data_IF_643528769114
#
_entry.id   IF_643528769114
#
_cell.length_a   1.000
_cell.length_b   1.000
_cell.length_c   1.000
_cell.angle_alpha   90.00
_cell.angle_beta   90.00
_cell.angle_gamma   90.00
#
_symmetry.space_group_name_H-M   'P 1'
#
loop_
_entity.id
_entity.type
_entity.pdbx_description
1 polymer ?
#
# COMPACT_ATOMS: atom_id res chain seq x y z
N UNK A 1 -43.52 39.82 7.81
CA UNK A 1 -42.38 39.01 7.97
C UNK A 1 -42.61 38.03 6.84
N UNK A 2 -41.23 38.45 6.54
CA UNK A 2 -40.87 37.52 5.74
C UNK A 2 -40.05 35.85 6.26
N UNK A 3 -40.16 34.93 5.59
CA UNK A 3 -39.43 33.45 6.24
C UNK A 3 -38.43 33.66 5.30
N UNK A 4 -37.38 33.66 6.33
CA UNK A 4 -36.31 33.32 6.12
C UNK A 4 -35.74 31.57 6.00
N UNK A 5 -36.01 31.06 5.03
CA UNK A 5 -35.38 29.48 5.24
C UNK A 5 -34.29 29.46 5.32
N UNK A 6 -33.79 29.57 6.87
CA UNK A 6 -32.40 29.35 6.69
C UNK A 6 -31.85 27.91 5.66
N UNK A 7 -31.13 27.77 5.07
CA UNK A 7 -30.67 26.95 4.48
C UNK A 7 -29.19 26.88 5.04
N UNK A 8 -29.21 25.05 5.93
CA UNK A 8 -28.19 24.19 6.93
C UNK A 8 -27.21 24.25 5.64
N UNK A 9 -26.33 25.06 5.93
CA UNK A 9 -24.56 24.86 5.04
C UNK A 9 -23.83 23.80 6.02
N UNK A 10 -24.00 22.25 5.31
CA UNK A 10 -23.28 21.48 5.55
C UNK A 10 -21.63 21.17 4.65
N UNK A 11 -20.90 21.49 5.37
CA UNK A 11 -19.14 21.22 5.40
C UNK A 11 -18.71 19.84 5.71
N UNK A 12 -18.53 18.86 4.94
CA UNK A 12 -17.80 18.03 4.92
C UNK A 12 -16.46 17.96 4.25
N UNK A 13 -15.64 17.06 4.82
CA UNK A 13 -14.06 16.14 4.45
C UNK A 13 -14.20 14.80 3.68
N UNK A 14 -14.46 15.03 2.85
CA UNK A 14 -13.96 13.46 2.64
C UNK A 14 -12.34 13.49 2.47
N UNK A 15 -12.17 11.84 3.23
CA UNK A 15 -11.29 11.41 3.46
C UNK A 15 -10.91 9.91 2.04
N UNK A 16 -9.81 10.78 0.76
CA UNK A 16 -10.18 9.76 0.12
C UNK A 16 -8.53 9.45 0.04
N UNK A 17 -7.97 8.71 -0.01
CA UNK A 17 -6.62 8.38 0.74
C UNK A 17 -6.06 7.44 -0.75
N UNK A 18 -5.19 7.98 -1.52
CA UNK A 18 -4.13 7.42 -2.27
C UNK A 18 -4.33 5.90 -2.95
N UNK A 19 -4.22 4.85 -1.44
CA UNK A 19 -4.62 3.62 -1.44
C UNK A 19 -6.06 3.34 -1.76
N UNK A 20 -6.79 3.70 -1.95
CA UNK A 20 -8.00 3.23 -2.27
C UNK A 20 -8.29 3.26 -3.71
N UNK A 21 -7.22 4.05 -4.23
CA UNK A 21 -7.26 3.69 -6.17
C UNK A 21 -6.40 2.36 -6.45
N UNK A 22 -5.78 1.70 -5.62
CA UNK A 22 -5.15 0.40 -6.02
C UNK A 22 -6.59 -0.80 -5.95
N UNK A 23 -5.80 -1.79 -7.13
CA UNK A 23 -6.37 -2.73 -7.55
C UNK A 23 -5.71 -3.92 -7.40
N UNK A 24 -5.72 -5.19 -6.65
CA UNK A 24 -5.42 -6.31 -6.26
C UNK A 24 -4.87 -7.00 -8.17
N UNK A 25 -3.65 -7.34 -8.37
CA UNK A 25 -3.22 -8.07 -9.00
C UNK A 25 -2.26 -8.98 -8.54
N UNK A 26 -2.02 -10.30 -9.52
CA UNK A 26 -1.06 -11.38 -9.17
C UNK A 26 0.06 -11.50 -10.23
N UNK A 27 1.20 -11.31 -9.73
CA UNK A 27 1.99 -11.77 -11.20
C UNK A 27 3.11 -12.50 -9.91
N UNK A 28 3.79 -13.18 -10.95
CA UNK A 28 4.71 -14.03 -10.46
C UNK A 28 6.65 -13.50 -10.07
N UNK A 29 7.20 -14.35 -9.62
CA UNK A 29 8.45 -13.40 -9.36
C UNK A 29 9.20 -12.97 -10.06
N UNK A 30 9.12 -13.77 -11.33
CA UNK A 30 10.24 -13.71 -12.60
C UNK A 30 9.87 -12.25 -13.09
N UNK A 31 8.19 -12.06 -13.67
CA UNK A 31 7.72 -10.96 -14.16
C UNK A 31 8.08 -9.37 -13.09
N UNK A 32 7.77 -10.05 -11.61
CA UNK A 32 8.45 -9.29 -10.60
C UNK A 32 9.50 -8.49 -10.68
N UNK A 33 10.50 -9.65 -10.53
CA UNK A 33 11.87 -9.18 -10.61
C UNK A 33 12.22 -8.28 -12.14
N UNK A 34 11.41 -8.63 -13.09
CA UNK A 34 11.98 -8.08 -15.15
C UNK A 34 11.17 -6.69 -14.56
N UNK A 35 10.00 -6.54 -13.78
CA UNK A 35 9.58 -4.70 -13.53
C UNK A 35 10.63 -4.22 -12.48
N UNK A 36 11.07 -4.81 -11.10
CA UNK A 36 12.32 -4.12 -10.80
C UNK A 36 13.03 -4.02 -11.24
N UNK A 37 13.57 -4.75 -12.59
CA UNK A 37 15.36 -4.42 -13.50
C UNK A 37 14.43 -3.85 -15.00
N UNK A 38 13.46 -3.17 -14.71
CA UNK A 38 13.11 -3.13 -16.49
C UNK A 38 12.85 -1.05 -16.48
N UNK A 39 13.15 -0.47 -15.21
CA UNK A 39 13.09 0.83 -15.15
C UNK A 39 11.56 1.36 -15.14
N UNK A 40 10.94 0.71 -14.94
CA UNK A 40 8.73 0.81 -15.43
C UNK A 40 8.90 1.76 -14.26
N UNK A 41 9.40 1.67 -12.96
CA UNK A 41 9.16 1.91 -11.66
C UNK A 41 9.79 2.92 -11.40
N UNK A 42 9.12 4.07 -11.96
CA UNK A 42 9.61 5.56 -12.21
C UNK A 42 9.93 6.23 -10.53
N UNK A 43 8.89 6.25 -9.71
CA UNK A 43 9.32 6.74 -8.13
C UNK A 43 9.76 5.38 -7.16
N UNK A 44 10.85 6.03 -6.69
CA UNK A 44 11.27 5.44 -5.65
C UNK A 44 10.94 5.86 -4.24
N UNK A 45 10.39 4.70 -3.04
CA UNK A 45 10.57 6.05 -1.60
C UNK A 45 10.49 4.68 -0.25
N UNK A 46 11.53 5.37 0.50
CA UNK A 46 11.58 4.22 1.41
C UNK A 46 11.57 4.97 2.75
N UNK A 47 10.60 4.35 3.59
CA UNK A 47 10.47 4.17 4.97
C UNK A 47 11.27 3.44 5.62
N UNK A 48 11.42 3.73 7.34
CA UNK A 48 11.64 2.73 8.31
C UNK A 48 10.59 2.83 9.58
N UNK A 49 10.36 2.44 9.58
CA UNK A 49 9.21 2.07 11.38
C UNK A 49 9.68 1.91 12.53
N UNK A 50 9.73 2.52 13.45
CA UNK A 50 10.22 2.02 14.88
C UNK A 50 9.23 1.05 15.45
N UNK A 51 10.51 0.18 15.89
CA UNK A 51 9.81 -1.46 16.95
C UNK A 51 8.07 -1.33 16.91
N UNK A 52 7.93 -2.34 16.29
CA UNK A 52 6.17 -2.66 16.42
C UNK A 52 6.12 -3.98 17.49
N UNK A 53 5.23 -3.97 18.51
CA UNK A 53 5.22 -5.37 18.99
C UNK A 53 4.76 -6.37 18.30
N UNK A 54 3.64 -6.44 16.50
CA UNK A 54 3.23 -6.92 15.96
C UNK A 54 4.23 -8.09 15.17
N UNK A 55 3.37 -9.18 14.63
CA UNK A 55 4.29 -10.31 14.39
C UNK A 55 4.37 -10.02 12.80
N UNK A 56 5.54 -10.65 11.94
CA UNK A 56 5.51 -10.27 10.90
C UNK A 56 4.71 -10.40 9.84
N UNK A 57 4.15 -11.42 9.60
CA UNK A 57 2.82 -12.49 9.07
C UNK A 57 1.34 -11.50 9.53
N UNK A 58 0.91 -11.03 10.57
CA UNK A 58 0.14 -9.98 11.05
C UNK A 58 0.41 -8.79 10.28
N UNK A 59 1.21 -8.30 10.54
CA UNK A 59 1.91 -6.51 9.49
C UNK A 59 1.46 -7.09 8.07
N UNK A 60 2.00 -8.02 7.09
CA UNK A 60 1.77 -8.38 5.18
C UNK A 60 0.51 -8.57 5.56
N UNK A 61 -0.38 -9.14 6.25
CA UNK A 61 -1.77 -9.90 5.87
C UNK A 61 -2.85 -8.19 5.84
N UNK A 62 -2.11 -7.75 7.13
CA UNK A 62 -2.88 -6.31 7.42
C UNK A 62 -2.79 -4.81 6.46
N UNK A 63 -1.57 -5.25 5.31
CA UNK A 63 -0.67 -4.49 5.26
C UNK A 63 -1.57 -5.04 3.56
N UNK A 64 -1.30 -5.96 2.80
CA UNK A 64 -2.50 -6.73 2.08
C UNK A 64 -4.01 -6.75 1.60
N UNK A 65 -4.30 -6.63 3.13
CA UNK A 65 -5.60 -6.45 2.49
C UNK A 65 -6.43 -4.89 2.69
N UNK A 66 -5.47 -4.01 3.45
CA UNK A 66 -5.66 -2.64 4.21
C UNK A 66 -5.22 -1.67 2.39
N UNK A 67 -4.37 -2.23 1.39
CA UNK A 67 -3.83 -1.66 0.63
C UNK A 67 -4.04 -2.29 -0.74
N UNK A 68 -4.80 -3.40 -0.91
CA UNK A 68 -5.31 -4.54 -2.07
C UNK A 68 -3.90 -5.09 -2.63
N UNK A 69 -2.87 -5.23 -2.01
CA UNK A 69 -1.49 -5.39 -2.38
C UNK A 69 -2.01 -7.26 -2.34
N UNK A 70 -0.65 -7.65 -3.19
CA UNK A 70 -0.42 -9.70 -3.08
C UNK A 70 0.65 -9.64 -2.88
N UNK A 71 0.52 -10.92 -2.06
CA UNK A 71 2.26 -11.83 -1.65
C UNK A 71 2.57 -11.91 -3.02
N UNK A 72 4.07 -11.58 -3.56
CA UNK A 72 4.45 -11.97 -4.65
C UNK A 72 5.84 -12.91 -3.98
N UNK A 73 6.12 -12.77 -3.43
CA UNK A 73 7.04 -13.60 -2.76
C UNK A 73 7.19 -13.34 -1.61
N UNK A 74 7.91 -14.12 -0.18
CA UNK A 74 7.97 -13.76 1.01
C UNK A 74 9.25 -14.74 1.51
N UNK A 75 10.02 -14.35 2.16
CA UNK A 75 11.09 -14.97 3.22
C UNK A 75 10.71 -14.42 4.65
N UNK A 76 11.52 -15.78 5.40
CA UNK A 76 11.87 -14.78 6.88
C UNK A 76 11.04 -14.12 7.40
N UNK A 77 12.25 -12.99 6.90
CA UNK A 77 12.01 -11.37 7.36
C UNK A 77 11.94 -10.53 6.32
N UNK A 78 11.30 -10.52 5.00
CA UNK A 78 11.24 -9.85 4.44
C UNK A 78 10.09 -10.52 2.88
N UNK A 79 9.08 -9.50 2.61
CA UNK A 79 8.09 -9.51 1.28
C UNK A 79 8.06 -9.02 0.10
N UNK A 80 7.79 -9.20 -0.82
CA UNK A 80 7.85 -8.60 -2.24
C UNK A 80 6.52 -8.55 -2.27
N UNK A 81 5.67 -7.24 -2.56
CA UNK A 81 4.44 -7.06 -2.30
C UNK A 81 4.11 -6.25 -3.73
N UNK A 82 2.97 -6.51 -4.34
CA UNK A 82 2.67 -6.14 -6.02
C UNK A 82 0.91 -5.61 -5.79
N UNK A 83 0.91 -4.27 -6.75
CA UNK A 83 -0.46 -4.12 -7.07
C UNK A 83 -0.71 -3.46 -8.07
N UNK A 84 -1.55 -3.02 -8.10
CA UNK A 84 -1.46 -1.73 -9.93
C UNK A 84 -2.88 -0.43 -8.89
N UNK A 85 -2.21 0.50 -9.86
CA UNK A 85 -3.18 1.66 -9.57
C UNK A 85 -4.66 1.27 -10.62
N UNK A 86 -5.85 2.24 -10.52
CA UNK A 86 -6.46 1.82 -11.32
C UNK A 86 -6.51 2.25 -13.09
N UNK A 87 -5.13 3.26 -13.33
CA UNK A 87 -4.63 3.04 -14.21
C UNK A 87 -3.17 2.19 -14.91
N UNK A 88 -3.72 0.79 -14.62
CA UNK A 88 -2.66 0.06 -14.74
C UNK A 88 -1.54 0.37 -14.12
N UNK A 89 -0.60 1.19 -13.63
CA UNK A 89 0.40 1.46 -13.26
C UNK A 89 0.81 0.62 -11.78
N UNK A 90 2.05 0.18 -12.28
CA UNK A 90 2.95 -1.13 -11.12
C UNK A 90 3.10 -0.31 -10.20
N UNK A 91 2.55 -1.35 -8.95
CA UNK A 91 3.24 -0.52 -7.65
C UNK A 91 3.87 -2.07 -6.99
N UNK A 92 5.64 -1.56 -6.88
CA UNK A 92 6.19 -2.70 -6.67
C UNK A 92 6.45 -2.24 -4.84
N UNK A 93 6.74 -2.95 -3.56
CA UNK A 93 7.10 -2.73 -2.55
C UNK A 93 7.56 -3.97 -2.20
N UNK A 94 8.76 -3.73 -1.43
CA UNK A 94 9.76 -4.53 -0.59
C UNK A 94 9.68 -4.86 0.64
N UNK A 95 9.29 -5.03 1.42
CA UNK A 95 9.08 -4.71 3.37
C UNK A 95 10.30 -5.57 4.06
N UNK A 96 10.61 -5.22 4.37
CA UNK A 96 11.52 -6.32 5.67
C UNK A 96 11.82 -5.51 7.24
N UNK A 97 11.43 -6.56 7.66
CA UNK A 97 11.42 -6.83 9.26
C UNK A 97 13.30 -6.54 9.39
N UNK A 98 13.91 -5.72 10.37
CA UNK A 98 15.11 -5.60 11.08
C UNK A 98 14.64 -5.64 12.09
N UNK A 99 15.62 -7.15 13.12
CA UNK A 99 15.41 -7.65 14.05
C UNK A 99 16.78 -6.59 14.41
N UNK A 100 16.24 -5.05 15.36
CA UNK A 100 17.53 -4.84 16.45
C UNK A 100 17.67 -5.73 17.69
N UNK A 101 19.01 -6.31 17.46
CA UNK A 101 19.05 -7.60 18.95
C UNK A 101 20.03 -6.50 19.65
N UNK A 102 19.53 -5.86 21.01
CA UNK A 102 19.94 -5.21 21.82
C UNK A 102 21.01 -5.51 23.19
#
# INVERSE_FOLDING_TARGET
KSNIIETDKIEFKLNLPSSQYLRRKTIDSIAFADLMSSGALICQSQFRISSSNQDFLLMINTICQSYRLTVVEKMNSAASLYAETILEQPIALLFKSIVCIF
#
